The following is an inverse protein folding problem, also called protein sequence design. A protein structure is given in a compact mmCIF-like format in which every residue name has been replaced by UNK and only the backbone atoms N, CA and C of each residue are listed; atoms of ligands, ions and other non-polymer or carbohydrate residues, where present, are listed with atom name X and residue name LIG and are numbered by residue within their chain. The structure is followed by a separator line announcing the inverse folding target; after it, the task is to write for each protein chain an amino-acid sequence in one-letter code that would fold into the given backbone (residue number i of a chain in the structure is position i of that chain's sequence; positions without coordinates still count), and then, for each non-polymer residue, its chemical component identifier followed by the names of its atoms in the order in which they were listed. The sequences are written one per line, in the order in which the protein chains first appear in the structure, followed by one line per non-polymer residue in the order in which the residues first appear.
data_IF_822488819595
#
_entry.id   IF_822488819595
#
_cell.length_a   1.000
_cell.length_b   1.000
_cell.length_c   1.000
_cell.angle_alpha   90.00
_cell.angle_beta   90.00
_cell.angle_gamma   90.00
#
_symmetry.space_group_name_H-M   'P 1'
#
loop_
_entity.id
_entity.type
_entity.pdbx_description
1 polymer ?
#
# COMPACT_ATOMS: atom_id res chain seq x y z
N UNK A 1 -37.83 51.83 32.09
CA UNK A 1 -36.81 52.79 30.96
C UNK A 1 -35.44 51.13 30.63
N UNK A 2 -35.33 50.32 29.62
CA UNK A 2 -34.20 49.96 29.24
C UNK A 2 -33.59 48.69 30.11
N UNK A 3 -33.99 47.44 30.09
CA UNK A 3 -33.24 46.59 30.12
C UNK A 3 -32.67 46.72 29.24
N UNK A 4 -30.96 46.93 29.27
CA UNK A 4 -29.89 46.62 27.98
C UNK A 4 -29.63 45.21 28.20
N UNK A 5 -30.40 44.58 27.04
CA UNK A 5 -30.03 43.23 26.58
C UNK A 5 -28.46 43.41 25.61
N UNK A 6 -27.44 43.07 26.61
CA UNK A 6 -26.08 42.66 26.15
C UNK A 6 -26.40 41.62 25.08
N UNK A 7 -25.57 42.23 23.43
CA UNK A 7 -25.86 40.82 22.57
C UNK A 7 -24.62 39.33 23.49
N UNK A 8 -25.81 38.22 23.42
CA UNK A 8 -25.04 36.90 23.49
C UNK A 8 -23.96 37.24 22.42
N UNK A 9 -22.85 37.01 23.08
CA UNK A 9 -21.27 36.94 22.40
C UNK A 9 -20.51 37.54 22.53
N UNK A 10 -20.65 38.69 23.48
CA UNK A 10 -19.68 39.25 23.74
C UNK A 10 -18.78 39.06 24.95
N UNK A 11 -19.28 37.62 25.86
CA UNK A 11 -18.85 37.66 27.06
C UNK A 11 -17.96 36.78 26.63
N UNK A 12 -17.59 35.92 25.83
CA UNK A 12 -17.09 34.31 25.55
C UNK A 12 -15.61 35.20 25.20
N UNK A 13 -15.31 36.40 25.03
CA UNK A 13 -13.91 36.76 24.49
C UNK A 13 -13.01 37.01 25.78
N UNK A 14 -13.32 37.43 27.10
CA UNK A 14 -12.66 37.22 28.39
C UNK A 14 -11.92 35.70 28.97
N UNK A 15 -11.09 36.01 28.19
CA UNK A 15 -9.63 35.32 28.87
C UNK A 15 -9.69 33.34 28.19
N UNK A 16 -10.13 33.11 27.67
CA UNK A 16 -10.31 31.89 27.05
C UNK A 16 -8.41 31.70 26.17
N UNK A 17 -7.44 31.72 26.77
CA UNK A 17 -6.61 31.80 26.07
C UNK A 17 -6.31 30.69 24.87
N UNK A 18 -5.01 30.37 23.92
CA UNK A 18 -5.19 29.08 22.82
C UNK A 18 -5.94 28.21 23.69
N UNK A 19 -6.73 27.22 22.46
CA UNK A 19 -7.43 25.92 22.62
C UNK A 19 -6.34 25.21 22.30
N UNK A 20 -6.09 24.24 23.21
CA UNK A 20 -5.13 23.01 23.35
C UNK A 20 -5.78 22.24 21.83
N UNK A 21 -6.51 22.18 20.93
CA UNK A 21 -6.79 21.58 19.67
C UNK A 21 -5.72 21.33 18.85
N UNK A 22 -6.08 20.29 18.12
CA UNK A 22 -5.01 19.34 17.06
C UNK A 22 -4.05 21.05 16.55
N UNK A 23 -3.23 20.94 16.18
CA UNK A 23 -2.39 22.24 15.33
C UNK A 23 -2.89 21.42 13.54
N UNK A 24 -3.30 22.61 12.92
CA UNK A 24 -3.88 21.81 11.53
C UNK A 24 -2.96 23.11 10.72
N UNK A 25 -2.94 22.84 9.22
CA UNK A 25 -2.39 24.21 8.51
C UNK A 25 -3.24 25.63 8.55
N UNK A 26 -4.05 25.50 9.37
CA UNK A 26 -5.11 26.76 9.29
C UNK A 26 -4.82 27.64 10.78
N UNK A 27 -4.37 27.13 11.53
CA UNK A 27 -3.53 27.50 12.85
C UNK A 27 -2.55 28.10 12.65
N UNK A 28 -2.42 29.07 13.44
CA UNK A 28 -1.02 29.74 13.45
C UNK A 28 -0.19 30.53 12.35
N UNK A 29 0.47 31.29 13.09
CA UNK A 29 0.50 32.47 12.17
C UNK A 29 2.49 31.51 11.69
N UNK A 30 3.07 31.66 10.43
CA UNK A 30 4.27 31.02 10.01
C UNK A 30 4.15 29.19 10.41
N UNK A 31 2.87 28.90 10.54
CA UNK A 31 3.42 27.25 10.66
C UNK A 31 3.07 26.67 9.83
N UNK A 32 3.34 25.99 8.92
CA UNK A 32 3.49 25.30 8.15
C UNK A 32 3.25 24.27 7.90
N UNK A 33 1.97 23.56 7.72
CA UNK A 33 1.52 21.95 7.69
C UNK A 33 1.27 21.12 6.37
N UNK A 34 2.01 20.11 6.13
CA UNK A 34 1.26 19.34 5.02
C UNK A 34 -0.15 18.91 5.67
N UNK A 35 -0.97 18.33 4.52
CA UNK A 35 -1.83 17.43 4.24
C UNK A 35 -2.05 15.72 4.17
N UNK A 36 -0.39 15.83 4.63
CA UNK A 36 -0.05 13.91 3.86
C UNK A 36 0.02 13.58 2.44
N UNK A 37 0.17 14.32 1.47
CA UNK A 37 0.10 14.47 -0.07
C UNK A 37 1.51 13.92 -0.63
N UNK A 38 2.58 13.15 0.37
CA UNK A 38 3.53 12.75 0.14
C UNK A 38 4.76 14.29 -1.34
N UNK A 39 6.01 13.71 -1.27
CA UNK A 39 6.27 14.84 -1.57
C UNK A 39 6.92 14.17 -2.54
N UNK A 40 6.53 14.81 -3.89
CA UNK A 40 7.04 14.65 -5.36
C UNK A 40 7.91 15.08 -6.17
N UNK A 41 9.04 15.86 -5.16
CA UNK A 41 9.91 16.86 -5.79
C UNK A 41 11.22 17.32 -4.71
N UNK A 42 11.29 18.49 -4.61
CA UNK A 42 12.30 19.26 -3.87
C UNK A 42 12.35 20.83 -3.94
N UNK A 43 12.32 21.46 -2.85
CA UNK A 43 12.93 23.29 -3.20
C UNK A 43 14.38 23.24 -3.67
N UNK A 44 14.45 24.21 -4.39
CA UNK A 44 15.52 24.65 -4.87
C UNK A 44 15.85 25.71 -3.84
N UNK A 45 17.57 26.36 -4.02
CA UNK A 45 18.01 27.28 -3.02
C UNK A 45 17.34 28.67 -3.28
N UNK A 46 16.84 29.16 -4.48
CA UNK A 46 16.04 30.08 -4.41
C UNK A 46 14.39 29.93 -4.77
N UNK A 47 13.72 28.86 -3.53
CA UNK A 47 12.55 28.89 -3.39
C UNK A 47 11.77 28.29 -4.63
N UNK A 48 11.78 27.92 -6.03
CA UNK A 48 11.48 27.40 -6.81
C UNK A 48 11.53 25.93 -6.57
N UNK A 49 10.21 25.30 -6.98
CA UNK A 49 10.12 23.85 -6.47
C UNK A 49 10.37 22.51 -8.00
N UNK A 50 11.31 21.87 -8.12
CA UNK A 50 11.82 21.05 -9.41
C UNK A 50 10.65 19.31 -8.46
N UNK A 51 10.05 19.09 -9.89
CA UNK A 51 9.54 17.65 -9.57
C UNK A 51 9.81 16.60 -9.97
N UNK A 52 10.25 15.41 -9.26
CA UNK A 52 10.87 14.29 -9.88
C UNK A 52 9.74 13.82 -10.55
N UNK A 53 9.80 13.15 -11.69
CA UNK A 53 9.39 12.42 -12.41
C UNK A 53 9.04 11.01 -12.01
N UNK A 54 9.72 10.23 -11.25
CA UNK A 54 9.75 8.74 -10.55
C UNK A 54 9.20 8.95 -9.26
N UNK A 55 8.89 9.90 -8.62
CA UNK A 55 7.49 9.93 -7.71
C UNK A 55 6.37 10.54 -7.72
N UNK A 56 6.04 10.68 -9.36
CA UNK A 56 4.68 10.82 -9.61
C UNK A 56 3.72 9.85 -9.88
N UNK A 57 3.10 9.48 -8.97
CA UNK A 57 2.20 8.20 -8.55
C UNK A 57 1.16 8.10 -10.38
N UNK A 58 1.89 7.14 -10.75
CA UNK A 58 0.59 6.78 -11.78
C UNK A 58 -0.55 5.63 -12.00
N UNK A 59 -1.44 5.78 -12.38
CA UNK A 59 -2.71 4.67 -12.38
C UNK A 59 -2.32 4.42 -13.66
N UNK A 60 -2.19 3.04 -13.57
CA UNK A 60 -2.04 1.73 -14.71
C UNK A 60 -3.49 1.23 -15.14
N UNK A 61 -3.95 2.36 -15.73
CA UNK A 61 -5.20 1.38 -15.78
C UNK A 61 -5.03 0.72 -17.25
N UNK A 62 -5.92 -0.77 -17.49
CA UNK A 62 -6.34 -1.77 -17.93
C UNK A 62 -7.59 -1.46 -18.86
N UNK A 63 -7.73 -1.79 -19.80
CA UNK A 63 -8.47 -2.31 -21.21
C UNK A 63 -9.63 -2.56 -20.52
N UNK A 64 -10.78 -2.47 -20.39
CA UNK A 64 -12.07 -3.00 -19.83
C UNK A 64 -13.54 -3.19 -20.52
N UNK A 65 -13.01 -2.91 -21.89
CA UNK A 65 -14.43 -2.99 -22.94
C UNK A 65 -14.39 -4.89 -22.86
N UNK A 66 -13.75 -5.74 -23.28
CA UNK A 66 -14.35 -6.84 -22.56
C UNK A 66 -14.30 -7.51 -21.30
N UNK A 67 -14.96 -6.41 -20.22
CA UNK A 67 -14.84 -7.29 -19.07
C UNK A 67 -16.32 -8.12 -18.70
N UNK A 68 -15.89 -9.21 -18.55
CA UNK A 68 -17.38 -9.97 -18.04
C UNK A 68 -17.44 -9.80 -16.72
N UNK A 69 -17.28 -9.55 -15.82
CA UNK A 69 -17.30 -9.02 -14.53
C UNK A 69 -18.29 -7.72 -14.25
N UNK A 70 -19.33 -8.25 -13.59
CA UNK A 70 -19.82 -7.02 -12.71
C UNK A 70 -19.64 -6.44 -11.19
N UNK A 71 -20.04 -5.41 -10.86
CA UNK A 71 -19.35 -5.00 -9.57
C UNK A 71 -20.33 -5.44 -8.33
N UNK A 72 -21.26 -5.94 -8.94
CA UNK A 72 -22.03 -6.43 -8.21
C UNK A 72 -22.33 -8.10 -8.52
N UNK A 73 -22.89 -9.24 -7.51
CA UNK A 73 -23.54 -10.44 -7.62
C UNK A 73 -24.47 -10.76 -7.38
N UNK A 74 -25.17 -11.74 -8.08
CA UNK A 74 -26.40 -11.88 -8.08
C UNK A 74 -26.51 -12.60 -6.12
N UNK A 75 -27.74 -11.97 -5.64
CA UNK A 75 -27.99 -12.38 -4.00
C UNK A 75 -28.08 -14.15 -3.77
N UNK A 76 -28.36 -14.76 -5.02
CA UNK A 76 -28.53 -16.40 -4.95
C UNK A 76 -27.68 -17.05 -5.31
N UNK A 77 -26.74 -16.19 -5.49
CA UNK A 77 -25.17 -17.17 -5.57
C UNK A 77 -24.86 -17.84 -4.44
N UNK A 78 -24.48 -19.26 -4.32
CA UNK A 78 -23.76 -19.65 -3.54
C UNK A 78 -23.18 -19.73 -2.58
N UNK A 79 -23.10 -19.99 -1.56
CA UNK A 79 -21.56 -18.99 -0.65
C UNK A 79 -20.52 -20.20 -0.64
N UNK A 80 -18.91 -19.41 -0.89
CA UNK A 80 -18.43 -20.42 -1.13
C UNK A 80 -17.74 -20.75 0.40
N UNK A 81 -17.14 -21.96 0.12
CA UNK A 81 -16.25 -21.83 1.38
C UNK A 81 -14.70 -21.33 1.86
N UNK A 82 -14.93 -20.47 2.78
CA UNK A 82 -13.38 -19.63 2.42
C UNK A 82 -12.03 -20.53 3.05
N UNK A 83 -11.31 -20.50 1.76
CA UNK A 83 -10.05 -21.40 1.92
C UNK A 83 -8.65 -20.16 1.93
N UNK A 84 -7.76 -20.56 3.35
CA UNK A 84 -6.82 -19.80 3.35
C UNK A 84 -5.39 -20.25 2.58
N UNK A 85 -4.95 -19.11 1.58
CA UNK A 85 -4.14 -19.27 0.85
C UNK A 85 -2.48 -19.21 1.48
N UNK A 86 -2.15 -20.56 2.39
CA UNK A 86 -0.63 -20.39 2.76
C UNK A 86 0.46 -20.45 1.66
N UNK A 87 1.77 -19.83 2.13
CA UNK A 87 2.87 -20.24 1.27
C UNK A 87 2.80 -21.76 0.61
N UNK A 88 2.88 -22.57 1.41
CA UNK A 88 3.10 -24.26 1.22
C UNK A 88 1.66 -24.85 -0.08
N UNK A 89 0.45 -24.41 0.23
CA UNK A 89 -0.48 -25.09 -0.41
C UNK A 89 -0.16 -23.95 -1.76
N UNK A 90 0.11 -22.54 -1.69
CA UNK A 90 -0.05 -21.81 -2.95
C UNK A 90 1.21 -22.96 -4.06
N UNK A 91 2.42 -23.24 -3.18
CA UNK A 91 3.16 -23.76 -4.39
C UNK A 91 2.81 -24.95 -4.95
N UNK A 92 2.41 -25.84 -3.96
CA UNK A 92 1.62 -27.47 -4.52
C UNK A 92 0.23 -26.79 -5.73
N UNK A 93 -0.88 -25.94 -5.53
CA UNK A 93 -1.47 -25.64 -6.48
C UNK A 93 -0.56 -25.12 -7.83
N UNK A 94 0.55 -24.14 -7.72
CA UNK A 94 1.37 -23.93 -8.96
C UNK A 94 1.90 -25.12 -9.65
N UNK A 95 2.40 -25.95 -8.33
CA UNK A 95 2.97 -27.48 -9.37
C UNK A 95 2.23 -28.40 -10.29
N UNK A 96 0.70 -28.32 -9.44
CA UNK A 96 -0.25 -28.69 -10.25
C UNK A 96 -0.71 -27.90 -11.60
N UNK A 97 -0.45 -26.83 -11.57
CA UNK A 97 -0.81 -26.01 -12.79
C UNK A 97 0.23 -25.98 -13.90
N UNK A 98 1.44 -25.32 -13.26
CA UNK A 98 2.26 -26.26 -14.48
C UNK A 98 2.48 -27.33 -15.02
N UNK A 99 1.79 -28.63 -14.18
CA UNK A 99 1.85 -30.15 -14.76
C UNK A 99 3.18 -30.51 -14.35
N UNK A 100 4.06 -30.05 -13.34
CA UNK A 100 5.31 -30.79 -13.14
C UNK A 100 5.08 -31.59 -12.05
N UNK A 101 4.51 -32.58 -12.97
CA UNK A 101 4.44 -33.99 -11.89
C UNK A 101 5.77 -34.71 -10.88
N UNK A 102 5.95 -34.45 -10.10
CA UNK A 102 7.04 -35.18 -9.50
C UNK A 102 7.07 -36.87 -10.10
N UNK A 103 7.72 -37.23 -10.60
CA UNK A 103 8.05 -38.78 -11.00
C UNK A 103 8.43 -39.71 -10.16
N UNK A 104 7.67 -40.86 -9.56
CA UNK A 104 8.08 -41.22 -8.44
C UNK A 104 9.49 -41.65 -8.23
N UNK A 105 10.40 -41.73 -8.12
CA UNK A 105 11.70 -41.98 -7.66
C UNK A 105 11.51 -43.54 -7.29
N UNK A 106 11.62 -44.79 -7.81
CA UNK A 106 11.67 -46.13 -7.23
C UNK A 106 13.32 -46.25 -6.87
N UNK A 107 13.04 -46.37 -6.09
CA UNK A 107 14.81 -46.95 -4.73
C UNK A 107 15.43 -47.45 -6.21
N UNK A 108 17.14 -47.82 -6.11
CA UNK A 108 17.74 -48.94 -5.16
C UNK A 108 19.67 -47.98 -5.06
N UNK A 109 19.91 -47.96 -3.89
CA UNK A 109 21.24 -47.84 -3.22
C UNK A 109 22.28 -46.36 -2.77
N UNK A 110 22.60 -46.64 -1.54
CA UNK A 110 23.53 -46.03 -1.47
C UNK A 110 24.82 -46.18 -2.25
N UNK A 111 25.53 -44.98 -2.65
CA UNK A 111 26.84 -44.88 -2.65
C UNK A 111 26.94 -43.19 -2.49
N UNK A 112 27.90 -43.14 -2.07
CA UNK A 112 29.07 -41.95 -1.26
C UNK A 112 28.80 -40.67 -2.86
N UNK A 113 28.76 -39.72 -2.15
CA UNK A 113 29.12 -37.82 -2.61
C UNK A 113 29.00 -37.91 -4.02
N UNK A 114 27.95 -37.25 -3.91
CA UNK A 114 28.03 -35.76 -4.74
C UNK A 114 27.45 -34.85 -4.41
N UNK A 115 28.43 -33.69 -4.48
CA UNK A 115 28.16 -32.26 -4.02
C UNK A 115 27.04 -31.75 -4.02
N UNK A 116 25.93 -31.18 -3.55
CA UNK A 116 24.91 -30.30 -3.31
C UNK A 116 24.51 -29.23 -4.23
N UNK A 117 24.84 -30.06 -5.29
CA UNK A 117 24.53 -28.69 -6.53
C UNK A 117 23.20 -28.18 -6.17
N UNK A 118 23.68 -26.91 -5.66
CA UNK A 118 22.08 -25.94 -5.69
C UNK A 118 21.61 -25.85 -6.78
N UNK A 119 20.12 -26.25 -6.47
CA UNK A 119 19.49 -25.83 -7.49
C UNK A 119 19.21 -25.06 -8.23
N UNK A 120 19.68 -23.95 -9.01
CA UNK A 120 20.25 -23.17 -9.30
C UNK A 120 19.19 -22.03 -9.07
N UNK A 121 19.80 -21.14 -7.86
CA UNK A 121 19.38 -20.34 -7.10
C UNK A 121 18.76 -18.96 -7.91
N UNK A 122 17.19 -18.85 -7.92
CA UNK A 122 16.50 -18.15 -8.29
C UNK A 122 16.98 -17.03 -8.97
N UNK A 123 17.29 -16.87 -10.19
CA UNK A 123 18.34 -16.10 -11.23
C UNK A 123 18.05 -14.53 -10.20
N UNK A 124 19.03 -14.03 -9.56
CA UNK A 124 18.87 -12.62 -8.56
C UNK A 124 17.94 -11.61 -8.90
N UNK A 125 16.89 -11.44 -8.44
CA UNK A 125 15.28 -10.76 -9.37
C UNK A 125 16.39 -9.65 -9.74
N UNK A 126 16.25 -9.02 -11.24
CA UNK A 126 16.21 -7.37 -11.16
C UNK A 126 15.79 -6.94 -9.41
N UNK A 127 16.92 -6.44 -9.36
CA UNK A 127 16.60 -5.45 -8.35
C UNK A 127 14.74 -4.34 -7.95
N UNK A 128 14.50 -4.43 -9.09
CA UNK A 128 13.18 -3.50 -9.30
C UNK A 128 12.31 -3.98 -8.41
N UNK A 129 11.65 -5.01 -7.46
CA UNK A 129 10.63 -5.54 -6.91
C UNK A 129 11.31 -6.76 -5.79
N UNK A 130 12.06 -5.69 -4.56
CA UNK A 130 12.39 -6.64 -3.53
C UNK A 130 11.03 -6.67 -2.85
N UNK A 131 10.28 -8.25 -2.71
CA UNK A 131 9.04 -8.62 -2.18
C UNK A 131 9.70 -8.58 -0.25
N UNK A 132 10.34 -8.37 -0.37
CA UNK A 132 10.64 -8.04 1.93
C UNK A 132 10.70 -6.49 2.00
N UNK A 133 11.50 -5.89 1.27
CA UNK A 133 11.11 -4.23 1.67
C UNK A 133 9.90 -3.81 0.46
N UNK A 134 8.91 -3.83 1.57
CA UNK A 134 8.04 -2.66 0.54
C UNK A 134 8.67 -1.54 1.08
N UNK A 135 9.27 -0.66 -0.16
CA UNK A 135 9.53 0.75 -0.12
C UNK A 135 8.37 1.46 -0.29
N UNK A 136 7.93 1.89 0.83
CA UNK A 136 7.41 2.69 1.21
C UNK A 136 7.75 4.45 0.46
N UNK A 137 6.44 3.59 -1.09
CA UNK A 137 6.26 5.19 -1.81
C UNK A 137 5.69 6.37 -1.16
N UNK A 138 6.16 6.65 0.13
CA UNK A 138 5.64 8.07 0.81
C UNK A 138 6.45 8.88 1.35
#
# INVERSE_FOLDING_TARGET
SSLSVMPFGVEKALYRGARRYPMTSKRGHNYYKGTGSGAMGWHTKKGGYKIDLKKVRTYVVPDLSDCKYKPYVEPDAKKGIKYDLSPGKYLELLKESLGIVNKPKEDDTITTESTIAKSPGEPEQPKTEKIYERESLF
#
